data_IF_108922389124
#
_entry.id   IF_108922389124
#
_cell.length_a   1.000
_cell.length_b   1.000
_cell.length_c   1.000
_cell.angle_alpha   90.00
_cell.angle_beta   90.00
_cell.angle_gamma   90.00
#
_symmetry.space_group_name_H-M   'P 1'
#
loop_
_entity.id
_entity.type
_entity.pdbx_description
1 polymer ?
#
# COMPACT_ATOMS: atom_id res chain seq x y z
N UNK A 1 3.92 -18.15 22.95
CA UNK A 1 4.75 -17.59 22.83
C UNK A 1 6.40 -18.41 22.91
N UNK A 2 6.48 -18.18 24.45
CA UNK A 2 7.63 -19.00 25.06
C UNK A 2 8.10 -20.52 24.36
N UNK A 3 7.25 -21.27 23.84
CA UNK A 3 7.45 -22.43 23.14
C UNK A 3 7.14 -22.74 21.63
N UNK A 4 7.35 -21.82 20.96
CA UNK A 4 7.62 -21.51 18.93
C UNK A 4 8.95 -21.84 19.01
N UNK A 5 9.03 -22.28 18.20
CA UNK A 5 10.45 -23.12 17.01
C UNK A 5 10.78 -21.96 16.58
N UNK A 6 11.76 -21.32 16.23
CA UNK A 6 12.01 -19.66 16.40
C UNK A 6 13.61 -20.62 15.55
N UNK A 7 14.24 -19.35 14.47
CA UNK A 7 15.27 -19.34 14.13
C UNK A 7 15.93 -18.42 12.98
N UNK A 8 16.62 -18.64 12.00
CA UNK A 8 17.54 -17.37 11.77
C UNK A 8 16.89 -16.64 10.19
N UNK A 9 15.96 -15.94 10.52
CA UNK A 9 15.09 -15.66 8.99
C UNK A 9 15.67 -15.47 8.12
N UNK A 10 16.89 -15.05 7.90
CA UNK A 10 17.59 -14.38 7.24
C UNK A 10 18.18 -15.75 5.85
N UNK A 11 18.37 -16.93 6.72
CA UNK A 11 18.59 -18.28 6.31
C UNK A 11 17.28 -19.29 6.06
N UNK A 12 15.95 -18.68 6.03
CA UNK A 12 14.79 -19.29 6.64
C UNK A 12 15.00 -20.30 6.87
N UNK A 13 15.53 -20.46 8.46
CA UNK A 13 15.59 -20.85 9.48
C UNK A 13 14.55 -21.13 10.22
N UNK A 14 13.45 -20.22 10.52
CA UNK A 14 12.62 -19.79 11.21
C UNK A 14 11.48 -20.68 10.76
N UNK A 15 10.99 -21.31 11.63
CA UNK A 15 9.78 -22.45 10.85
C UNK A 15 8.22 -21.54 11.40
N UNK A 16 8.05 -20.95 12.47
CA UNK A 16 7.11 -20.40 12.50
C UNK A 16 6.62 -18.92 11.53
N UNK A 17 7.95 -18.28 11.13
CA UNK A 17 8.01 -17.14 10.20
C UNK A 17 7.46 -17.69 8.94
N UNK A 18 8.26 -18.78 8.22
CA UNK A 18 8.11 -19.54 7.11
C UNK A 18 6.52 -19.97 6.88
N UNK A 19 5.86 -20.67 8.07
CA UNK A 19 4.24 -21.03 8.13
C UNK A 19 3.33 -20.23 8.15
N UNK A 20 3.67 -18.71 8.52
CA UNK A 20 2.84 -17.34 8.57
C UNK A 20 3.07 -17.11 6.99
N UNK A 21 4.17 -16.67 6.85
CA UNK A 21 4.10 -16.11 5.10
C UNK A 21 3.46 -17.58 4.29
N UNK A 22 3.89 -18.20 4.58
CA UNK A 22 3.24 -19.21 3.50
C UNK A 22 1.35 -19.82 3.78
N UNK A 23 0.87 -19.18 4.90
CA UNK A 23 -0.46 -18.82 5.32
C UNK A 23 -1.26 -18.05 4.82
N UNK A 24 -0.13 -16.64 4.99
CA UNK A 24 -0.63 -15.46 3.83
C UNK A 24 -0.83 -15.44 2.77
N UNK A 25 0.24 -16.28 1.91
CA UNK A 25 0.35 -16.25 0.62
C UNK A 25 -1.14 -16.90 0.10
N UNK A 26 -1.10 -18.18 0.84
CA UNK A 26 -2.06 -18.96 0.36
C UNK A 26 -3.59 -18.44 0.40
N UNK A 27 -3.64 -17.80 1.90
CA UNK A 27 -4.79 -16.30 1.82
C UNK A 27 -5.41 -15.90 1.14
N UNK A 28 -4.50 -14.77 0.41
CA UNK A 28 -4.63 -13.83 -0.24
C UNK A 28 -4.51 -14.23 -1.87
N UNK A 29 -3.85 -15.84 -2.24
CA UNK A 29 -3.60 -16.37 -3.54
C UNK A 29 -2.59 -15.29 -4.00
N UNK A 30 -1.34 -15.32 -3.27
CA UNK A 30 0.16 -14.68 -4.51
C UNK A 30 0.85 -15.79 -3.63
N UNK A 31 1.87 -15.93 -4.66
CA UNK A 31 2.91 -16.57 -4.64
C UNK A 31 3.92 -17.20 -3.30
N UNK A 32 3.61 -15.88 -2.93
CA UNK A 32 4.69 -16.07 -1.65
C UNK A 32 4.40 -14.63 -0.70
N UNK A 33 4.60 -14.71 1.01
CA UNK A 33 4.19 -13.52 1.50
C UNK A 33 5.71 -12.88 2.54
N UNK A 34 6.17 -11.77 2.68
CA UNK A 34 7.00 -11.27 3.60
C UNK A 34 6.85 -11.01 4.86
N UNK A 35 6.83 -11.41 5.79
CA UNK A 35 6.66 -10.83 7.50
C UNK A 35 7.76 -9.88 7.37
N UNK A 36 7.15 -8.73 8.13
CA UNK A 36 7.66 -7.49 8.64
C UNK A 36 7.05 -7.27 9.69
N UNK A 37 8.19 -6.81 10.94
CA UNK A 37 7.99 -6.20 12.55
C UNK A 37 6.90 -5.31 12.19
N UNK A 38 6.71 -4.45 11.60
CA UNK A 38 5.58 -3.25 11.34
C UNK A 38 5.17 -2.74 10.15
N UNK A 39 4.02 -2.62 10.04
CA UNK A 39 3.00 -1.92 8.76
C UNK A 39 3.91 -0.96 8.25
N UNK A 40 4.79 -0.20 9.00
CA UNK A 40 5.52 1.26 8.48
C UNK A 40 6.21 0.22 7.37
N UNK A 41 6.93 -0.46 8.09
CA UNK A 41 8.32 -1.25 6.95
C UNK A 41 7.16 -1.54 5.84
N UNK A 42 6.04 -2.34 5.76
CA UNK A 42 5.47 -2.97 5.27
C UNK A 42 5.44 -1.94 3.94
N UNK A 43 4.91 -1.05 4.12
CA UNK A 43 4.12 0.39 3.65
C UNK A 43 5.49 1.08 2.62
N UNK A 44 6.39 1.06 3.18
CA UNK A 44 7.48 1.35 2.48
C UNK A 44 8.02 0.09 1.92
N UNK A 45 8.25 -0.80 2.05
CA UNK A 45 8.67 -1.72 0.85
C UNK A 45 7.59 -1.54 -0.23
N UNK A 46 6.56 -2.08 0.04
CA UNK A 46 5.27 -1.94 -1.16
C UNK A 46 5.34 -0.27 -2.11
N UNK A 47 5.62 0.51 -1.67
CA UNK A 47 6.29 2.38 -2.32
C UNK A 47 7.33 1.66 -2.94
N UNK A 48 8.57 1.14 -2.16
CA UNK A 48 9.49 1.07 -2.91
C UNK A 48 9.73 0.20 -4.29
N UNK A 49 9.07 -1.01 -4.05
CA UNK A 49 9.57 -2.03 -5.28
C UNK A 49 8.19 -2.18 -6.54
N UNK A 50 7.01 -1.00 -6.29
CA UNK A 50 6.05 -0.16 -7.09
C UNK A 50 6.50 0.96 -8.01
N UNK A 51 7.83 1.67 -7.51
CA UNK A 51 8.04 2.91 -7.94
C UNK A 51 9.52 3.04 -8.47
N UNK A 52 9.77 3.95 -8.44
CA UNK A 52 11.12 4.96 -8.84
C UNK A 52 11.26 6.28 -8.27
N UNK A 53 12.81 6.68 -8.16
CA UNK A 53 12.43 7.80 -7.77
C UNK A 53 12.16 9.02 -8.91
N UNK A 54 11.34 10.25 -8.29
CA UNK A 54 10.71 10.98 -9.13
C UNK A 54 9.05 10.66 -9.77
N UNK A 55 8.66 9.65 -9.40
CA UNK A 55 7.40 8.87 -9.38
C UNK A 55 6.49 9.60 -8.17
N UNK A 56 5.21 9.28 -8.70
CA UNK A 56 3.93 10.10 -7.21
C UNK A 56 3.43 9.03 -7.02
N UNK A 57 2.85 8.75 -5.99
CA UNK A 57 1.84 7.82 -5.54
C UNK A 57 0.36 8.72 -5.01
N UNK A 58 -0.42 8.39 -5.46
CA UNK A 58 -1.69 9.09 -5.34
C UNK A 58 -2.31 8.61 -3.83
N UNK A 59 -2.71 8.78 -2.53
CA UNK A 59 -3.44 8.08 -1.40
C UNK A 59 -4.53 9.25 -0.99
N UNK A 60 -5.47 8.85 -0.28
CA UNK A 60 -6.40 10.04 0.32
C UNK A 60 -5.57 11.13 1.30
N UNK A 61 -6.01 11.85 1.40
CA UNK A 61 -5.09 12.62 2.14
C UNK A 61 -4.91 12.54 4.28
N UNK A 62 -5.84 11.74 4.87
CA UNK A 62 -5.52 11.35 5.95
C UNK A 62 -5.01 9.68 5.76
N UNK A 63 -4.82 9.48 4.59
CA UNK A 63 -3.79 8.21 5.01
C UNK A 63 -2.64 7.78 5.80
N UNK A 64 -2.08 6.80 6.58
CA UNK A 64 -1.50 6.30 7.58
C UNK A 64 0.13 6.70 6.50
N UNK A 65 -0.11 6.28 5.74
CA UNK A 65 1.59 6.54 4.61
C UNK A 65 2.08 7.92 4.59
N UNK A 66 0.75 8.27 4.68
CA UNK A 66 1.15 10.44 4.29
C UNK A 66 1.86 11.39 5.72
N UNK A 67 0.76 10.85 6.80
CA UNK A 67 0.39 11.66 7.58
C UNK A 67 1.41 11.17 9.18
N UNK A 68 1.91 9.69 9.12
CA UNK A 68 2.27 9.00 10.55
C UNK A 68 3.66 8.20 10.05
N UNK A 69 4.44 8.49 8.64
CA UNK A 69 5.58 7.82 8.28
C UNK A 69 6.68 8.06 8.11
N UNK A 70 6.70 9.65 8.70
CA UNK A 70 7.57 10.30 9.01
C UNK A 70 8.25 10.85 7.32
N UNK A 71 7.19 10.81 6.56
CA UNK A 71 7.68 11.04 5.09
C UNK A 71 8.48 9.95 4.43
N UNK A 72 8.55 8.79 4.88
CA UNK A 72 9.19 7.20 4.58
C UNK A 72 9.48 7.54 3.08
N UNK A 73 7.73 7.53 2.29
CA UNK A 73 7.84 7.38 1.05
C UNK A 73 8.72 8.49 0.38
N UNK A 74 9.38 9.77 0.68
CA UNK A 74 10.03 10.44 0.08
C UNK A 74 11.60 10.34 0.36
N UNK A 75 12.11 9.43 1.29
CA UNK A 75 13.62 9.16 2.26
C UNK A 75 13.99 8.14 1.43
N UNK A 76 12.79 6.99 1.15
CA UNK A 76 13.17 5.40 1.31
C UNK A 76 13.10 5.33 -0.25
N UNK A 77 12.37 5.78 -1.09
CA UNK A 77 11.31 5.86 -2.67
C UNK A 77 11.93 7.06 -3.69
N UNK A 78 12.07 8.15 -2.83
CA UNK A 78 12.27 8.99 -3.79
C UNK A 78 11.38 9.92 -4.69
N UNK A 79 9.83 9.02 -4.03
CA UNK A 79 8.70 9.68 -4.76
C UNK A 79 7.98 10.91 -3.91
N UNK A 80 6.96 11.40 -5.01
CA UNK A 80 5.83 12.66 -4.20
C UNK A 80 5.20 11.81 -3.56
N UNK A 81 3.83 12.50 -3.12
CA UNK A 81 2.87 11.95 -2.42
C UNK A 81 2.12 13.02 -3.32
N UNK A 82 0.76 12.46 -3.91
CA UNK A 82 -0.45 13.36 -4.26
C UNK A 82 -1.36 13.04 -3.38
N UNK A 83 -1.69 14.07 -2.44
CA UNK A 83 -2.93 13.12 -1.21
C UNK A 83 -4.08 13.93 -1.44
N UNK A 84 -4.93 13.07 -1.51
CA UNK A 84 -6.33 13.59 -2.62
C UNK A 84 -7.30 13.77 -1.20
N UNK A 85 -7.86 14.76 -1.17
CA UNK A 85 -9.30 14.98 -0.25
C UNK A 85 -10.10 14.43 -0.62
N UNK A 86 -10.88 13.62 0.05
CA UNK A 86 -12.22 12.55 -0.26
C UNK A 86 -13.39 13.09 0.92
N UNK A 87 -14.71 13.25 0.37
CA UNK A 87 -15.58 13.79 1.04
C UNK A 87 -15.73 12.25 2.63
N UNK A 88 -15.65 10.88 2.33
CA UNK A 88 -15.96 10.33 3.19
C UNK A 88 -14.56 9.32 3.32
N UNK A 89 -13.74 9.67 3.43
CA UNK A 89 -12.02 9.48 3.37
C UNK A 89 -11.78 8.36 2.68
N UNK A 90 -12.16 7.93 1.85
CA UNK A 90 -11.78 6.89 0.46
C UNK A 90 -11.97 7.67 -1.05
N UNK A 91 -10.44 6.93 -1.51
CA UNK A 91 -10.44 7.21 -2.95
C UNK A 91 -11.72 6.26 -4.04
N UNK A 92 -11.97 7.32 -4.72
CA UNK A 92 -13.18 6.26 -5.84
C UNK A 92 -12.46 6.68 -7.24
N UNK A 93 -13.09 5.88 -8.53
CA UNK A 93 -12.38 6.02 -9.49
C UNK A 93 -12.02 7.70 -10.18
N UNK A 94 -12.97 8.35 -9.72
CA UNK A 94 -12.92 9.77 -10.51
C UNK A 94 -12.12 10.63 -9.51
N UNK A 95 -11.48 10.61 -8.22
CA UNK A 95 -10.85 11.48 -7.82
C UNK A 95 -9.48 10.74 -7.92
N UNK A 96 -9.41 9.74 -8.19
CA UNK A 96 -7.82 9.00 -8.35
C UNK A 96 -7.42 9.58 -10.40
N UNK A 97 -8.86 9.49 -11.44
CA UNK A 97 -8.37 9.65 -12.62
C UNK A 97 -8.08 11.88 -12.76
N UNK A 98 -9.04 11.96 -11.98
CA UNK A 98 -8.64 13.15 -11.81
C UNK A 98 -7.68 13.81 -11.21
N UNK A 99 -6.23 13.46 -10.27
CA UNK A 99 -5.01 13.62 -10.16
C UNK A 99 -4.36 12.81 -10.28
N UNK A 100 -4.62 11.82 -11.85
CA UNK A 100 -3.51 11.65 -12.21
C UNK A 100 -2.59 12.64 -13.24
N UNK A 101 -1.24 12.87 -13.22
CA UNK A 101 -0.67 13.59 -13.91
C UNK A 101 -0.25 13.66 -15.09
N UNK A 102 -0.17 14.35 -15.90
CA UNK A 102 0.06 14.32 -17.95
C UNK A 102 1.17 13.94 -17.53
N UNK A 103 1.69 13.69 -18.74
CA UNK A 103 3.36 13.21 -19.72
C UNK A 103 3.87 14.69 -19.61
N UNK A 104 4.20 15.07 -18.96
CA UNK A 104 5.19 16.42 -18.99
C UNK A 104 6.58 16.42 -18.29
N UNK A 105 8.02 16.65 -18.53
CA UNK A 105 8.71 16.65 -18.13
C UNK A 105 8.96 16.76 -16.79
N UNK A 106 8.41 18.02 -16.40
CA UNK A 106 8.51 18.78 -15.57
C UNK A 106 7.71 18.35 -14.44
N UNK A 107 6.76 17.39 -14.59
CA UNK A 107 5.37 16.63 -13.87
C UNK A 107 6.38 15.26 -13.46
N UNK A 108 5.97 14.76 -11.80
CA UNK A 108 6.17 13.54 -11.80
C UNK A 108 5.13 12.50 -12.26
N UNK A 109 5.72 11.35 -12.52
CA UNK A 109 4.94 10.40 -12.91
C UNK A 109 4.50 9.20 -12.10
N UNK A 110 2.78 9.78 -12.01
CA UNK A 110 1.90 8.94 -11.37
C UNK A 110 1.95 7.32 -11.38
N UNK A 111 2.58 6.49 -10.50
CA UNK A 111 2.87 5.05 -10.74
C UNK A 111 1.66 4.32 -9.77
N UNK A 112 1.53 5.03 -8.69
CA UNK A 112 0.50 4.01 -7.75
C UNK A 112 -0.47 4.34 -7.08
N UNK A 113 -1.14 3.85 -6.58
CA UNK A 113 -2.61 4.08 -5.85
C UNK A 113 -2.25 3.21 -4.37
N UNK A 114 -2.39 4.11 -3.46
CA UNK A 114 -2.43 3.46 -2.34
C UNK A 114 -3.94 3.70 -1.25
N UNK A 115 -4.58 3.12 -0.89
CA UNK A 115 -6.02 2.94 -0.60
C UNK A 115 -5.76 2.03 1.00
N UNK A 116 -6.80 2.52 1.84
CA UNK A 116 -6.12 2.60 3.18
C UNK A 116 -7.67 1.11 3.92
N UNK A 117 -7.77 0.39 4.07
CA UNK A 117 -8.84 -0.30 4.87
C UNK A 117 -8.63 -1.24 6.17
N UNK A 118 -9.07 -0.57 6.94
CA UNK A 118 -10.02 0.66 7.33
C UNK A 118 -9.47 2.03 7.47
N UNK A 119 -9.57 3.03 7.18
CA UNK A 119 -9.29 4.13 7.25
C UNK A 119 -9.04 4.49 8.90
N UNK A 120 -7.97 4.67 9.12
CA UNK A 120 -7.42 4.53 10.46
C UNK A 120 -8.20 6.55 11.05
N UNK A 121 -7.93 7.34 10.68
CA UNK A 121 -8.64 8.94 10.51
C UNK A 121 -9.81 9.19 10.21
N UNK A 122 -10.47 8.05 9.72
CA UNK A 122 -11.57 8.37 8.84
C UNK A 122 -12.86 7.98 9.81
N UNK A 123 -13.01 7.53 10.97
CA UNK A 123 -13.67 6.87 11.45
C UNK A 123 -13.67 5.57 11.42
N UNK A 124 -12.76 4.67 10.70
CA UNK A 124 -12.65 3.17 10.25
C UNK A 124 -13.69 3.32 9.31
N UNK A 125 -13.54 3.71 8.10
CA UNK A 125 -14.62 3.74 7.21
C UNK A 125 -14.24 2.38 6.43
N UNK A 126 -14.70 1.61 5.90
CA UNK A 126 -14.29 -0.09 4.98
C UNK A 126 -14.71 0.35 3.65
N UNK A 127 -14.03 0.35 2.84
CA UNK A 127 -14.18 -0.21 1.23
C UNK A 127 -15.05 -1.21 0.85
N UNK A 128 -16.15 -1.70 0.52
CA UNK A 128 -16.78 -2.59 0.01
C UNK A 128 -15.96 -3.11 -1.10
N UNK A 129 -16.63 -4.32 -1.47
CA UNK A 129 -15.48 -5.17 -2.76
C UNK A 129 -15.94 -4.27 -4.18
N UNK A 130 -17.51 -4.11 -4.19
CA UNK A 130 -17.11 -3.00 -5.81
C UNK A 130 -16.46 -1.86 -5.65
N UNK A 131 -16.31 -1.16 -4.72
CA UNK A 131 -15.89 -0.31 -4.55
C UNK A 131 -14.20 -0.65 -4.51
N UNK A 132 -13.30 -1.57 -4.08
CA UNK A 132 -12.32 -1.71 -4.83
C UNK A 132 -11.89 -2.41 -5.84
N UNK A 133 -12.88 -3.58 -6.54
CA UNK A 133 -12.91 -3.40 -7.85
C UNK A 133 -12.77 -2.22 -8.81
N UNK A 134 -13.83 -1.37 -8.50
CA UNK A 134 -13.77 -0.29 -9.70
C UNK A 134 -12.46 0.46 -9.57
N UNK A 135 -12.35 0.57 -8.21
CA UNK A 135 -10.16 1.12 -8.22
C UNK A 135 -9.66 0.15 -8.98
N UNK A 136 -9.69 -0.95 -8.22
CA UNK A 136 -8.34 -1.69 -9.11
C UNK A 136 -9.01 -1.80 -11.11
N UNK A 137 -9.64 -1.88 -11.68
CA UNK A 137 -10.09 -2.34 -13.13
C UNK A 137 -9.67 -0.12 -13.23
N UNK A 138 -10.00 0.83 -12.88
CA UNK A 138 -9.27 2.23 -13.07
C UNK A 138 -7.71 2.40 -12.99
N UNK A 139 -7.17 1.70 -11.69
CA UNK A 139 -5.45 1.65 -11.81
C UNK A 139 -4.88 0.40 -12.92
N UNK A 140 -5.89 -0.57 -13.39
CA UNK A 140 -5.24 -1.69 -14.33
C UNK A 140 -5.32 -0.43 -15.95
N UNK A 141 -6.67 0.08 -16.19
CA UNK A 141 -6.93 0.93 -16.97
C UNK A 141 -5.88 1.90 -17.57
N UNK A 142 -5.64 2.47 -16.55
CA UNK A 142 -4.39 3.59 -16.32
C UNK A 142 -3.23 3.38 -16.07
N UNK A 143 -2.39 1.79 -16.38
CA UNK A 143 -1.62 1.18 -16.15
C UNK A 143 -0.59 2.05 -14.55
N UNK A 144 -1.79 2.27 -13.76
CA UNK A 144 -1.18 2.36 -12.22
C UNK A 144 -1.12 0.52 -11.74
N UNK A 145 0.38 1.04 -10.36
CA UNK A 145 -0.15 -0.12 -9.60
C UNK A 145 -1.09 0.22 -8.40
N UNK A 146 -1.47 -0.67 -7.80
CA UNK A 146 -2.76 -0.66 -6.58
C UNK A 146 -1.62 -1.48 -5.45
N UNK A 147 -1.80 -0.26 -4.07
CA UNK A 147 -1.65 -1.29 -2.81
C UNK A 147 -2.67 -0.88 -2.16
N UNK A 148 -2.61 -1.82 -1.33
CA UNK A 148 -4.04 -1.81 0.02
C UNK A 148 -3.17 -2.30 1.20
N UNK A 149 -3.36 -0.92 1.81
CA UNK A 149 -2.41 -0.90 3.42
C UNK A 149 -3.86 -1.30 4.00
N UNK A 150 -3.63 -2.53 4.48
CA UNK A 150 -4.88 -3.57 5.12
C UNK A 150 -4.54 -3.51 6.74
N UNK A 151 -3.77 -2.78 7.69
CA UNK A 151 -3.39 -2.60 8.73
C UNK A 151 -4.62 -3.45 9.91
N UNK A 152 -5.64 -3.37 9.17
CA UNK A 152 -6.87 -3.82 10.37
C UNK A 152 -8.14 -5.08 9.33
N UNK A 153 -7.43 -5.77 8.45
CA UNK A 153 -7.87 -6.15 7.51
C UNK A 153 -8.72 -7.18 7.86
N UNK A 154 -8.62 -7.92 8.96
CA UNK A 154 -9.03 -9.04 10.03
C UNK A 154 -9.89 -8.35 11.30
#
# INVERSE_FOLDING_TARGET
>A
MMSAEVGDDVFKEDPTVMQLEEKMAKMFGHETALFCPSGTMTNQIAIKVHTKPLDEVICEKHSHIFLYEVGGYAFHSGVAIQPVESRDGKLNSELIIENIKGKFDWLPNTKLVVVENTGNRTGGNCYTLNELNAIKDTCRNKALKLHLDGARIF
#
